data_IF_600151365603
#
_entry.id   IF_600151365603
#
_cell.length_a   1.000
_cell.length_b   1.000
_cell.length_c   1.000
_cell.angle_alpha   90.00
_cell.angle_beta   90.00
_cell.angle_gamma   90.00
#
_symmetry.space_group_name_H-M   'P 1'
#
loop_
_entity.id
_entity.type
_entity.pdbx_description
1 polymer ?
#
# COMPACT_ATOMS: atom_id res chain seq x y z
N UNK A 1 -5.44 -2.82 -19.87
CA UNK A 1 -5.52 -2.09 -18.30
C UNK A 1 -4.90 -1.05 -18.25
N UNK A 2 -5.20 0.06 -17.99
CA UNK A 2 -4.30 1.26 -18.04
C UNK A 2 -3.33 1.31 -17.27
N UNK A 3 -1.85 2.00 -17.34
CA UNK A 3 -0.84 1.95 -15.98
C UNK A 3 -1.46 2.76 -15.27
N UNK A 4 -0.56 2.63 -13.60
CA UNK A 4 -0.99 2.84 -12.75
C UNK A 4 0.11 3.22 -11.41
N UNK A 5 0.52 4.81 -11.04
CA UNK A 5 1.39 4.95 -10.11
C UNK A 5 1.36 3.90 -9.10
N UNK A 6 2.50 3.19 -8.73
CA UNK A 6 2.68 2.13 -7.23
C UNK A 6 3.51 2.86 -6.74
N UNK A 7 3.94 2.39 -4.91
CA UNK A 7 5.22 2.70 -4.36
C UNK A 7 5.99 1.26 -4.57
N UNK A 8 7.12 1.03 -5.18
CA UNK A 8 7.87 -0.30 -5.60
C UNK A 8 8.59 -0.16 -4.00
N UNK A 9 9.13 0.75 -3.53
CA UNK A 9 10.08 1.00 -2.04
C UNK A 9 9.90 2.24 -1.88
N UNK A 10 10.62 2.58 -0.44
CA UNK A 10 9.94 3.92 0.10
C UNK A 10 10.56 4.60 -1.08
N UNK A 11 9.72 5.68 -1.13
CA UNK A 11 10.10 6.92 -1.84
C UNK A 11 10.22 6.84 -3.53
N UNK A 12 9.92 5.31 -4.11
CA UNK A 12 10.21 4.71 -5.55
C UNK A 12 9.01 4.74 -6.06
N UNK A 13 8.19 5.63 -6.82
CA UNK A 13 7.27 4.90 -7.43
C UNK A 13 7.43 4.76 -9.10
N UNK A 14 6.69 4.06 -9.51
CA UNK A 14 6.75 3.20 -10.71
C UNK A 14 5.30 3.18 -11.39
N UNK A 15 5.57 2.92 -12.71
CA UNK A 15 4.01 2.35 -13.63
C UNK A 15 4.47 0.84 -13.47
N UNK A 16 2.83 0.80 -12.96
CA UNK A 16 2.61 -1.12 -13.23
C UNK A 16 1.26 -0.78 -13.89
N UNK A 17 1.13 -2.36 -14.97
CA UNK A 17 0.05 -2.59 -15.40
C UNK A 17 -0.92 -3.28 -14.63
N UNK A 18 -2.10 -2.86 -13.90
CA UNK A 18 -2.47 -3.95 -12.86
C UNK A 18 -3.35 -5.19 -13.64
N UNK A 19 -2.98 -5.84 -14.54
CA UNK A 19 -3.43 -7.19 -15.21
C UNK A 19 -2.87 -8.66 -14.32
N UNK A 20 -3.72 -9.04 -13.97
CA UNK A 20 -3.42 -10.24 -13.10
C UNK A 20 -2.71 -11.71 -14.19
N UNK A 21 -2.66 -11.11 -14.90
CA UNK A 21 -1.96 -12.03 -16.13
C UNK A 21 -0.60 -11.94 -16.37
N UNK A 22 -0.18 -10.50 -15.81
CA UNK A 22 1.36 -9.36 -15.95
C UNK A 22 1.93 -9.88 -14.70
N UNK A 23 0.96 -10.07 -13.69
CA UNK A 23 1.45 -10.20 -12.25
C UNK A 23 1.32 -11.34 -11.57
N UNK A 24 2.68 -11.55 -10.54
CA UNK A 24 2.86 -12.29 -10.00
C UNK A 24 1.76 -12.79 -8.35
N UNK A 25 1.67 -11.42 -7.77
CA UNK A 25 0.71 -11.75 -6.47
C UNK A 25 -0.61 -10.30 -7.12
N UNK A 26 -1.45 -10.65 -7.35
CA UNK A 26 -2.59 -9.74 -7.80
C UNK A 26 -3.18 -8.99 -6.57
N UNK A 27 -2.85 -9.33 -4.96
CA UNK A 27 -3.03 -8.46 -4.15
C UNK A 27 -4.80 -7.68 -4.08
N UNK A 28 -5.56 -8.52 -4.31
CA UNK A 28 -6.94 -8.02 -4.75
C UNK A 28 -7.61 -7.02 -3.52
N UNK A 29 -7.18 -7.13 -2.33
CA UNK A 29 -7.78 -6.64 -1.14
C UNK A 29 -7.10 -5.34 -1.21
N UNK A 30 -5.85 -4.70 -1.54
CA UNK A 30 -5.51 -3.52 -1.62
C UNK A 30 -5.82 -2.68 -2.66
N UNK A 31 -6.62 -3.42 -3.75
CA UNK A 31 -6.58 -2.43 -4.78
C UNK A 31 -8.25 -2.07 -5.10
N UNK A 32 -8.94 -2.96 -4.17
CA UNK A 32 -10.19 -2.75 -3.70
C UNK A 32 -10.04 -1.40 -3.40
N UNK A 33 -9.71 -1.06 -2.18
CA UNK A 33 -9.64 0.21 -1.60
C UNK A 33 -8.72 1.55 -2.16
N UNK A 34 -8.30 1.40 -2.94
CA UNK A 34 -6.70 2.04 -3.54
C UNK A 34 -7.85 3.27 -4.45
N UNK A 35 -8.89 3.99 -3.69
CA UNK A 35 -9.03 5.31 -4.43
C UNK A 35 -8.62 6.20 -4.13
N UNK A 36 -9.06 7.56 -4.74
CA UNK A 36 -8.61 8.72 -4.62
C UNK A 36 -8.59 9.40 -2.84
N UNK A 37 -9.02 8.87 -2.13
CA UNK A 37 -8.61 9.01 -0.82
C UNK A 37 -8.30 8.51 0.22
N UNK A 38 -7.69 6.61 -0.48
CA UNK A 38 -7.45 5.74 0.37
C UNK A 38 -5.58 6.57 0.94
N UNK A 39 -5.38 5.81 1.88
CA UNK A 39 -3.98 6.35 2.70
C UNK A 39 -3.51 4.81 2.94
N UNK A 40 -2.29 4.30 2.60
CA UNK A 40 -2.22 3.41 3.17
C UNK A 40 -0.94 3.75 4.08
N UNK A 41 -0.33 2.59 5.35
CA UNK A 41 0.83 3.00 5.90
C UNK A 41 1.66 1.34 5.66
N UNK A 42 2.74 1.83 5.77
CA UNK A 42 3.39 1.04 5.12
C UNK A 42 4.88 1.20 6.53
N UNK A 43 4.67 -0.37 7.53
CA UNK A 43 5.82 -0.59 8.09
C UNK A 43 6.62 -1.64 7.56
N UNK A 44 8.07 -0.99 7.30
CA UNK A 44 9.39 -2.18 6.96
C UNK A 44 9.91 -2.51 8.09
N UNK A 45 10.66 -3.54 8.21
CA UNK A 45 11.75 -4.29 9.24
C UNK A 45 12.36 -3.23 9.85
N UNK A 46 12.75 -3.21 10.83
CA UNK A 46 12.93 -2.05 11.67
C UNK A 46 14.91 -2.85 11.76
N UNK A 47 15.93 -1.92 11.41
CA UNK A 47 17.43 -2.16 11.23
C UNK A 47 17.81 -2.66 12.09
N UNK A 48 18.77 -3.79 12.68
CA UNK A 48 19.44 -4.08 13.80
C UNK A 48 19.81 -2.69 14.78
N UNK A 49 19.05 -2.96 16.11
CA UNK A 49 19.19 -2.05 17.09
C UNK A 49 18.66 -1.15 16.58
N UNK A 50 17.81 -0.60 15.91
CA UNK A 50 16.84 0.31 15.49
C UNK A 50 15.31 0.00 16.60
N UNK A 51 14.86 1.07 17.88
CA UNK A 51 13.89 0.92 18.44
C UNK A 51 12.72 0.67 17.66
N UNK A 52 12.38 0.89 16.72
CA UNK A 52 11.15 1.49 16.42
C UNK A 52 10.80 0.81 14.78
N UNK A 53 9.91 0.31 14.11
CA UNK A 53 10.08 -0.13 12.44
C UNK A 53 9.66 1.32 11.85
N UNK A 54 10.47 1.26 10.88
CA UNK A 54 9.88 2.91 10.24
C UNK A 54 8.69 2.73 9.33
N UNK A 55 8.17 3.45 9.22
CA UNK A 55 6.40 4.06 9.52
C UNK A 55 6.59 5.02 7.50
N UNK A 56 6.13 4.62 6.59
CA UNK A 56 5.60 5.61 5.66
C UNK A 56 4.00 5.46 5.26
N UNK A 57 3.82 7.18 5.26
CA UNK A 57 2.47 6.88 4.62
C UNK A 57 2.16 7.28 2.58
N UNK A 58 1.21 6.95 2.40
CA UNK A 58 1.06 6.70 0.87
C UNK A 58 -0.10 6.83 0.60
N UNK A 59 -0.13 7.35 -0.91
CA UNK A 59 -1.84 7.37 -1.22
C UNK A 59 -1.45 6.16 -2.26
N UNK A 60 -0.11 5.50 -2.85
CA UNK A 60 -0.50 4.44 -3.59
C UNK A 60 -0.53 3.28 -2.79
N UNK A 61 -0.83 2.25 -4.35
CA UNK A 61 -0.66 0.95 -3.79
C UNK A 61 0.36 0.64 -3.21
N UNK A 62 1.08 0.25 -2.23
CA UNK A 62 2.34 -0.12 -1.77
C UNK A 62 2.49 -1.97 -1.90
N UNK A 63 3.48 -2.02 -2.87
CA UNK A 63 3.98 -3.33 -3.71
C UNK A 63 5.63 -3.70 -2.72
N UNK A 64 5.80 -2.94 -1.59
CA UNK A 64 7.09 -2.93 -0.65
C UNK A 64 7.20 -4.16 -0.04
N UNK A 65 8.28 -4.98 0.23
CA UNK A 65 8.65 -5.90 0.63
C UNK A 65 10.34 -5.50 1.19
N UNK A 66 9.92 -6.52 2.25
CA UNK A 66 8.67 -7.14 3.46
C UNK A 66 8.63 -5.80 3.87
N UNK A 67 6.88 -6.23 4.28
CA UNK A 67 6.23 -4.73 4.51
C UNK A 67 5.08 -5.57 5.37
N UNK A 68 4.56 -4.98 5.96
CA UNK A 68 3.05 -4.74 6.72
C UNK A 68 2.33 -3.23 6.44
N UNK A 69 1.05 -3.94 5.97
CA UNK A 69 0.29 -2.54 4.89
C UNK A 69 -0.53 -2.56 6.04
N UNK A 70 -1.26 -1.23 6.00
CA UNK A 70 -2.58 -0.85 6.92
C UNK A 70 -3.04 -0.23 6.14
N UNK A 71 -4.19 -0.14 5.52
CA UNK A 71 -5.34 1.01 4.77
C UNK A 71 -5.62 1.75 5.99
N UNK A 72 -5.91 2.87 5.73
CA UNK A 72 -6.54 4.07 6.58
C UNK A 72 -7.96 3.36 6.51
N UNK A 73 -9.01 3.31 5.35
CA UNK A 73 -10.14 3.14 5.29
C UNK A 73 -10.28 1.71 5.08
N UNK A 74 -11.67 0.68 5.50
CA UNK A 74 -11.96 -0.58 4.96
C UNK A 74 -12.85 -0.77 3.96
N UNK A 75 -13.67 0.76 3.73
CA UNK A 75 -14.43 0.74 2.67
C UNK A 75 -13.67 2.00 1.46
N UNK A 76 -14.29 1.48 0.22
CA UNK A 76 -13.71 3.03 -0.51
C UNK A 76 -15.04 4.03 -0.79
N UNK A 77 -14.94 5.00 -1.04
CA UNK A 77 -15.17 6.47 -0.52
C UNK A 77 -14.93 7.39 0.78
N UNK A 78 -13.90 6.39 1.44
CA UNK A 78 -12.81 7.02 2.91
C UNK A 78 -14.44 7.11 4.01
N UNK A 79 -15.11 5.96 3.97
CA UNK A 79 -16.66 6.32 4.42
C UNK A 79 -16.18 5.48 6.30
N UNK A 80 -15.11 4.30 6.02
CA UNK A 80 -15.06 3.56 7.49
C UNK A 80 -13.70 3.62 7.34
N UNK A 81 -13.12 4.21 8.66
CA UNK A 81 -11.82 4.40 9.09
C UNK A 81 -11.41 3.01 9.96
N UNK A 82 -10.11 2.75 9.24
CA UNK A 82 -9.64 1.20 9.99
C UNK A 82 -9.09 1.66 11.18
N UNK A 83 -9.16 2.22 12.39
CA UNK A 83 -8.69 2.89 13.17
C UNK A 83 -9.73 2.24 14.47
N UNK A 84 -8.88 1.76 15.89
CA UNK A 84 -9.62 1.65 17.04
C UNK A 84 -10.02 3.02 17.29
N UNK A 85 -11.14 3.39 17.94
CA UNK A 85 -12.06 4.36 18.45
C UNK A 85 -11.22 4.93 19.34
#
# INVERSE_FOLDING_TARGET
PEPVRVLAAPFDERWLIPDHRLIDAARPELWRVADARQVFVVETPAAPGAGQPPLLATSLVPLVRPARIRPLYRRPGGREPNLAP
#
